data_IF_582391712778
#
_entry.id   IF_582391712778
#
_cell.length_a   1.000
_cell.length_b   1.000
_cell.length_c   1.000
_cell.angle_alpha   90.00
_cell.angle_beta   90.00
_cell.angle_gamma   90.00
#
_symmetry.space_group_name_H-M   'P 1'
#
loop_
_entity.id
_entity.type
_entity.pdbx_description
1 polymer ?
#
# COMPACT_ATOMS: atom_id res chain seq x y z
N UNK A 1 10.36 0.05 -11.80
CA UNK A 1 9.18 0.05 -12.45
C UNK A 1 9.81 -1.59 -13.63
N UNK A 2 8.01 -2.09 -13.96
CA UNK A 2 8.47 -3.08 -14.73
C UNK A 2 9.01 -2.42 -16.15
N UNK A 3 9.48 -3.19 -17.02
CA UNK A 3 10.01 -2.77 -17.90
C UNK A 3 8.50 -2.27 -18.94
N UNK A 4 7.88 -3.00 -19.43
CA UNK A 4 6.53 -2.00 -20.20
C UNK A 4 6.34 -0.64 -19.39
N UNK A 5 6.46 -0.14 -18.45
CA UNK A 5 6.07 1.14 -17.98
C UNK A 5 7.07 1.58 -17.93
N UNK A 6 8.36 1.17 -17.83
CA UNK A 6 9.26 2.24 -18.11
C UNK A 6 9.85 2.59 -19.57
N UNK A 7 9.41 1.73 -20.33
CA UNK A 7 9.28 1.74 -21.93
C UNK A 7 8.51 2.82 -22.01
N UNK A 8 6.94 2.70 -21.97
CA UNK A 8 6.14 4.33 -22.03
C UNK A 8 6.84 5.36 -21.19
N UNK A 9 7.38 5.40 -20.15
CA UNK A 9 7.41 6.41 -19.23
C UNK A 9 8.82 7.20 -19.87
N UNK A 10 9.73 6.39 -20.52
CA UNK A 10 11.00 6.66 -21.09
C UNK A 10 9.94 7.28 -22.70
N UNK A 11 9.47 6.90 -23.21
CA UNK A 11 8.58 7.50 -24.83
C UNK A 11 8.24 8.91 -23.88
N UNK A 12 7.36 8.87 -23.50
CA UNK A 12 6.77 10.40 -22.68
C UNK A 12 7.44 11.10 -22.27
N UNK A 13 8.78 11.38 -21.47
CA UNK A 13 9.93 11.90 -20.98
C UNK A 13 10.79 12.69 -22.44
N UNK A 14 10.77 11.44 -23.72
CA UNK A 14 11.53 11.82 -24.86
C UNK A 14 10.54 12.73 -25.63
N UNK A 15 9.19 12.75 -25.47
CA UNK A 15 8.22 13.85 -26.09
C UNK A 15 8.07 14.74 -24.94
N UNK A 16 8.04 14.71 -24.15
CA UNK A 16 8.39 16.23 -23.19
C UNK A 16 9.86 16.85 -23.13
N UNK A 17 11.06 16.50 -23.42
CA UNK A 17 12.04 17.57 -23.87
C UNK A 17 11.75 17.90 -24.72
N UNK A 18 10.81 17.62 -26.13
CA UNK A 18 11.14 17.72 -27.21
C UNK A 18 10.04 18.73 -27.61
N UNK A 19 9.02 18.97 -26.41
CA UNK A 19 8.31 20.19 -26.34
C UNK A 19 8.39 21.29 -26.05
N UNK A 20 7.93 22.09 -26.29
CA UNK A 20 7.82 24.29 -26.57
C UNK A 20 7.88 24.25 -24.83
N UNK A 21 8.37 25.25 -23.99
CA UNK A 21 8.32 25.48 -22.66
C UNK A 21 6.76 25.74 -22.62
N UNK A 22 5.94 26.35 -23.62
CA UNK A 22 4.80 27.10 -23.00
C UNK A 22 3.53 26.15 -23.90
N UNK A 23 3.79 24.93 -24.03
CA UNK A 23 2.78 23.93 -24.11
C UNK A 23 2.00 23.58 -23.08
N UNK A 24 1.11 23.99 -23.87
CA UNK A 24 -0.40 23.35 -22.33
C UNK A 24 0.04 21.73 -21.83
N UNK A 25 -0.09 21.07 -23.02
CA UNK A 25 0.29 19.57 -22.62
C UNK A 25 1.31 19.68 -21.73
N UNK A 26 2.91 20.32 -21.85
CA UNK A 26 3.85 19.98 -21.38
C UNK A 26 3.57 19.74 -19.55
N UNK A 27 2.87 20.62 -18.96
CA UNK A 27 2.56 20.24 -17.41
C UNK A 27 1.79 19.15 -17.36
N UNK A 28 0.91 18.58 -18.02
CA UNK A 28 0.30 17.29 -17.67
C UNK A 28 1.03 15.71 -18.06
N UNK A 29 2.11 15.97 -19.26
CA UNK A 29 2.75 15.43 -19.14
C UNK A 29 4.34 15.11 -18.20
N UNK A 30 4.13 16.03 -17.78
CA UNK A 30 5.38 15.90 -16.33
C UNK A 30 4.86 15.59 -15.35
N UNK A 31 3.10 15.99 -14.68
CA UNK A 31 2.71 15.30 -14.14
C UNK A 31 2.46 14.25 -13.75
N UNK A 32 2.19 13.65 -15.25
CA UNK A 32 2.33 11.66 -15.13
C UNK A 32 3.78 11.44 -15.30
N UNK A 33 4.35 11.88 -15.49
CA UNK A 33 5.99 11.24 -14.99
C UNK A 33 6.05 11.49 -13.71
N UNK A 34 6.05 12.12 -13.11
CA UNK A 34 6.60 12.56 -11.93
C UNK A 34 5.54 11.99 -10.49
N UNK A 35 4.48 11.28 -11.17
CA UNK A 35 3.27 10.43 -10.21
C UNK A 35 4.10 9.16 -10.88
N UNK A 36 4.55 8.79 -11.90
CA UNK A 36 5.15 7.16 -12.37
C UNK A 36 6.46 7.38 -11.54
N UNK A 37 7.12 7.91 -11.08
CA UNK A 37 8.58 7.91 -10.53
C UNK A 37 8.04 7.93 -8.87
N UNK A 38 7.07 8.73 -8.88
CA UNK A 38 6.75 8.76 -6.85
C UNK A 38 6.49 7.40 -6.01
N UNK A 39 6.03 6.62 -6.84
CA UNK A 39 5.88 5.07 -6.64
C UNK A 39 6.94 4.24 -6.75
N UNK A 40 6.68 3.23 -5.39
CA UNK A 40 7.91 2.38 -4.74
C UNK A 40 7.91 1.20 -5.73
N UNK A 41 7.55 1.37 -6.58
CA UNK A 41 7.94 -0.10 -7.68
C UNK A 41 8.99 -1.16 -7.13
N UNK A 42 9.86 -1.00 -6.57
CA UNK A 42 10.72 -2.07 -5.94
C UNK A 42 11.29 -2.05 -4.70
N UNK A 43 10.40 -1.07 -3.89
CA UNK A 43 10.64 -0.80 -2.55
C UNK A 43 9.52 -1.91 -1.75
N UNK A 44 9.84 -2.80 -1.16
CA UNK A 44 8.88 -3.71 -0.22
C UNK A 44 9.54 -3.49 1.32
N UNK A 45 8.59 -3.35 2.28
CA UNK A 45 8.48 -3.11 3.89
C UNK A 45 8.95 -5.14 4.12
N UNK A 46 9.71 -4.66 4.97
CA UNK A 46 9.87 -6.32 5.51
C UNK A 46 8.26 -6.53 6.29
N UNK A 47 7.67 -7.81 5.96
CA UNK A 47 6.89 -8.54 6.69
C UNK A 47 7.47 -9.28 8.09
N UNK A 48 8.18 -8.75 8.73
CA UNK A 48 8.40 -9.85 10.12
C UNK A 48 6.64 -9.88 11.17
N UNK A 49 5.96 -10.79 10.75
CA UNK A 49 4.65 -10.74 11.67
C UNK A 49 4.93 -11.75 13.02
N UNK A 50 5.10 -11.19 13.84
CA UNK A 50 4.66 -11.93 15.10
C UNK A 50 3.69 -11.76 16.02
N UNK A 51 3.13 -13.09 15.88
CA UNK A 51 1.67 -13.16 16.51
C UNK A 51 1.41 -12.75 18.11
N UNK A 52 2.61 -13.13 19.20
CA UNK A 52 2.84 -12.97 20.34
C UNK A 52 2.88 -11.41 20.47
N UNK A 53 3.58 -10.76 19.60
CA UNK A 53 3.71 -9.16 19.56
C UNK A 53 2.36 -8.43 19.24
N UNK A 54 1.79 -8.95 18.44
CA UNK A 54 0.69 -8.14 17.82
C UNK A 54 -0.60 -8.42 18.88
N UNK A 55 -0.65 -9.69 19.77
CA UNK A 55 -1.54 -9.45 20.82
C UNK A 55 -0.97 -8.80 21.93
N UNK A 56 0.08 -8.76 22.38
CA UNK A 56 0.18 -7.98 23.40
C UNK A 56 0.11 -6.00 22.83
N UNK A 57 0.51 -5.93 21.60
CA UNK A 57 0.27 -4.52 21.32
C UNK A 57 -1.08 -3.93 21.32
N UNK A 58 -2.42 -5.24 20.68
CA UNK A 58 -3.47 -5.04 20.93
C UNK A 58 -3.96 -5.07 21.86
N UNK A 59 -3.42 -5.60 23.22
CA UNK A 59 -4.00 -5.59 24.56
C UNK A 59 -3.50 -4.17 25.44
N UNK A 60 -2.40 -3.70 24.79
CA UNK A 60 -1.96 -2.53 25.56
C UNK A 60 -2.72 -1.04 24.80
N UNK A 61 -2.72 -0.78 23.70
CA UNK A 61 -3.55 -0.03 22.20
C UNK A 61 -5.02 0.07 22.54
N UNK A 62 -5.75 -1.07 22.97
CA UNK A 62 -7.15 -1.39 23.30
C UNK A 62 -7.56 -2.30 24.49
N UNK A 63 -8.21 -1.27 25.10
CA UNK A 63 -8.98 -1.87 26.04
C UNK A 63 -10.31 -2.63 25.44
N UNK A 64 -10.44 -4.20 26.32
CA UNK A 64 -11.65 -4.74 25.94
C UNK A 64 -11.43 -5.28 24.25
N UNK A 65 -12.76 -4.91 23.56
CA UNK A 65 -11.99 -5.89 22.18
C UNK A 65 -11.92 -7.21 22.02
N UNK A 66 -12.45 -8.37 22.77
CA UNK A 66 -11.62 -9.52 23.16
C UNK A 66 -11.90 -10.69 21.44
N UNK A 67 -13.24 -10.56 20.79
CA UNK A 67 -14.02 -11.09 20.04
C UNK A 67 -13.26 -10.54 18.78
N UNK A 68 -12.66 -9.09 18.46
CA UNK A 68 -12.25 -8.54 17.37
C UNK A 68 -10.53 -8.55 17.19
N UNK A 69 -10.00 -8.67 18.33
CA UNK A 69 -8.71 -8.66 18.72
C UNK A 69 -8.14 -10.48 18.52
N UNK A 70 -9.20 -11.09 18.91
CA UNK A 70 -8.85 -13.02 18.82
C UNK A 70 -8.88 -12.68 17.07
N UNK A 71 -9.63 -12.60 16.40
CA UNK A 71 -10.26 -12.25 14.98
C UNK A 71 -8.75 -11.70 14.16
N UNK A 72 -8.14 -10.37 14.51
CA UNK A 72 -7.27 -9.80 13.73
C UNK A 72 -5.89 -10.69 13.84
N UNK A 73 -5.56 -11.41 15.12
CA UNK A 73 -4.52 -12.68 15.20
C UNK A 73 -4.61 -13.81 14.33
N UNK A 74 -5.39 -14.36 14.39
CA UNK A 74 -6.48 -15.33 13.31
C UNK A 74 -6.06 -15.34 12.22
N UNK A 75 -6.63 -13.98 11.62
CA UNK A 75 -6.07 -13.56 10.42
C UNK A 75 -4.61 -12.88 9.89
N UNK A 76 -3.85 -13.08 10.85
CA UNK A 76 -1.99 -12.22 10.64
C UNK A 76 -1.57 -14.05 10.83
N UNK A 77 -1.80 -14.95 11.58
CA UNK A 77 -1.73 -16.36 11.41
C UNK A 77 -1.73 -16.76 9.85
N UNK A 78 -3.27 -16.48 9.39
CA UNK A 78 -3.31 -17.26 8.63
C UNK A 78 -2.21 -16.52 7.15
N UNK A 79 -1.85 -15.09 7.04
CA UNK A 79 -1.31 -14.41 6.69
C UNK A 79 0.33 -14.47 7.01
N UNK A 80 0.73 -15.55 7.89
CA UNK A 80 2.20 -15.72 7.62
C UNK A 80 2.31 -17.14 7.22
N UNK A 81 1.16 -18.10 7.62
CA UNK A 81 1.20 -19.83 6.73
C UNK A 81 1.12 -19.70 5.46
N UNK A 82 0.01 -18.61 4.71
CA UNK A 82 -0.03 -18.43 3.51
C UNK A 82 1.36 -17.94 2.50
N UNK A 83 1.94 -17.22 3.21
CA UNK A 83 3.00 -16.08 2.69
C UNK A 83 2.31 -14.73 1.26
N UNK A 84 1.19 -15.08 0.75
CA UNK A 84 0.57 -14.06 0.10
C UNK A 84 -0.55 -13.93 0.34
N UNK A 85 -1.17 -12.39 0.08
CA UNK A 85 -2.29 -11.53 0.59
C UNK A 85 -3.43 -11.76 -0.49
N UNK A 86 -3.66 -13.23 -0.99
CA UNK A 86 -4.65 -14.00 -1.72
C UNK A 86 -5.59 -14.02 -0.39
N UNK A 87 -5.97 -13.47 0.43
CA UNK A 87 -7.32 -13.69 2.03
C UNK A 87 -8.42 -12.42 1.74
N UNK A 88 -9.36 -12.90 2.14
CA UNK A 88 -10.38 -12.00 2.40
C UNK A 88 -9.75 -10.83 3.00
N UNK A 89 -10.95 -9.22 2.93
CA UNK A 89 -10.01 -8.18 3.25
C UNK A 89 -11.14 -8.31 4.62
N UNK A 90 -10.05 -8.05 6.15
CA UNK A 90 -11.10 -7.60 7.35
C UNK A 90 -11.98 -6.37 7.04
N UNK A 91 -13.01 -6.87 7.12
CA UNK A 91 -13.67 -5.27 7.46
C UNK A 91 -14.50 -5.08 8.92
N UNK A 92 -14.05 -4.29 9.61
CA UNK A 92 -14.81 -3.57 10.75
C UNK A 92 -16.25 -2.77 10.73
N UNK A 93 -16.97 -3.28 11.63
CA UNK A 93 -18.62 -2.30 11.23
C UNK A 93 -18.77 -2.14 12.44
N UNK A 94 -19.52 -0.97 13.04
CA UNK A 94 -20.20 -0.59 14.56
C UNK A 94 -20.03 1.16 14.33
N UNK A 95 -20.89 1.67 15.45
CA UNK A 95 -21.16 2.92 15.88
C UNK A 95 -19.86 3.29 15.68
N UNK A 96 -19.91 4.93 15.71
CA UNK A 96 -18.77 5.88 15.79
C UNK A 96 -18.17 6.09 17.31
N UNK A 97 -16.89 5.93 17.54
CA UNK A 97 -16.28 5.91 18.87
C UNK A 97 -15.84 4.59 19.07
N UNK A 98 -16.00 3.85 18.46
CA UNK A 98 -15.70 2.12 19.28
C UNK A 98 -14.26 1.96 18.89
N UNK A 99 -13.16 2.62 18.26
CA UNK A 99 -11.50 2.03 17.89
C UNK A 99 -11.70 0.95 16.94
N UNK A 100 -12.59 1.47 15.47
CA UNK A 100 -12.11 0.90 14.38
C UNK A 100 -11.20 1.64 13.48
#
# INVERSE_FOLDING_TARGET
MPAEIEEKARKEAKKLSQMAQFNPEAGYVRNYLEWLVSLPWAVKSQNNVDIKKAEKILDEDHYGLKKAKERIVEYLAVHKLSGKMKGPILCFAGPPGVGK
#
